data_IF_913006756643
#
_entry.id   IF_913006756643
#
_cell.length_a   1.000
_cell.length_b   1.000
_cell.length_c   1.000
_cell.angle_alpha   90.00
_cell.angle_beta   90.00
_cell.angle_gamma   90.00
#
_symmetry.space_group_name_H-M   'P 1'
#
loop_
_entity.id
_entity.type
_entity.pdbx_description
1 polymer ?
#
# COMPACT_ATOMS: atom_id res chain seq x y z
N UNK A 1 15.28 12.57 46.77
CA UNK A 1 14.15 13.49 46.76
C UNK A 1 13.19 13.13 44.98
N UNK A 2 14.07 11.89 43.85
CA UNK A 2 13.82 11.59 42.44
C UNK A 2 12.71 10.65 42.42
N UNK A 3 12.43 9.75 42.74
CA UNK A 3 11.82 8.33 42.70
C UNK A 3 10.44 8.35 42.90
N UNK A 4 9.64 8.82 44.11
CA UNK A 4 8.81 9.38 44.81
C UNK A 4 7.43 9.91 43.79
N UNK A 5 8.29 11.29 42.79
CA UNK A 5 7.63 11.96 41.77
C UNK A 5 6.71 11.21 40.83
N UNK A 6 7.81 10.30 40.27
CA UNK A 6 7.52 9.75 38.91
C UNK A 6 6.22 8.52 39.43
N UNK A 7 6.36 8.17 40.28
CA UNK A 7 5.28 7.09 41.03
C UNK A 7 4.01 7.47 41.03
N UNK A 8 3.84 8.75 41.72
CA UNK A 8 2.87 9.67 41.89
C UNK A 8 2.18 10.13 40.69
N UNK A 9 2.76 10.40 39.75
CA UNK A 9 2.32 10.68 38.17
C UNK A 9 2.04 9.28 37.12
N UNK A 10 2.76 8.44 37.20
CA UNK A 10 2.20 7.27 36.64
C UNK A 10 1.14 6.91 37.46
N UNK A 11 0.59 7.17 38.48
CA UNK A 11 -0.76 6.66 39.40
C UNK A 11 -1.53 7.39 39.12
N UNK A 12 -1.63 8.67 38.66
CA UNK A 12 -2.66 10.23 38.33
C UNK A 12 -2.89 9.68 36.67
N UNK A 13 -2.27 9.18 35.89
CA UNK A 13 -2.30 8.76 34.73
C UNK A 13 -3.35 7.39 34.13
N UNK A 14 -3.09 6.14 35.13
CA UNK A 14 -4.28 5.31 35.27
C UNK A 14 -5.11 5.74 36.55
N UNK A 15 -5.25 6.44 36.87
CA UNK A 15 -6.65 6.87 36.99
C UNK A 15 -7.65 7.37 36.61
N UNK A 16 -7.04 8.60 35.90
CA UNK A 16 -7.62 9.18 34.29
C UNK A 16 -8.44 8.62 33.41
N UNK A 17 -8.00 7.01 33.03
CA UNK A 17 -8.06 6.53 32.11
C UNK A 17 -9.64 5.23 32.53
N UNK A 18 -9.02 5.37 33.67
CA UNK A 18 -10.25 4.09 34.34
C UNK A 18 -11.57 4.86 34.31
N UNK A 19 -11.33 6.34 34.71
CA UNK A 19 -12.74 7.19 35.12
C UNK A 19 -13.37 7.27 33.46
N UNK A 20 -12.76 7.74 32.88
CA UNK A 20 -13.43 7.98 31.50
C UNK A 20 -14.21 6.41 30.68
N UNK A 21 -14.09 5.44 31.18
CA UNK A 21 -14.57 4.20 31.09
C UNK A 21 -16.08 3.74 31.50
N UNK A 22 -15.98 4.63 32.92
CA UNK A 22 -17.07 3.89 33.76
C UNK A 22 -17.84 5.25 33.57
N UNK A 23 -18.38 6.12 32.86
CA UNK A 23 -19.19 7.29 31.91
C UNK A 23 -19.70 6.55 30.75
N UNK A 24 -18.86 5.99 29.71
CA UNK A 24 -19.62 5.22 28.44
C UNK A 24 -20.42 3.92 28.64
N UNK A 25 -20.28 3.60 30.14
CA UNK A 25 -21.22 1.95 30.52
C UNK A 25 -22.94 2.53 31.05
N UNK A 26 -22.68 3.49 31.60
CA UNK A 26 -24.21 4.14 32.31
C UNK A 26 -25.21 5.00 31.31
N UNK A 27 -25.29 4.62 29.63
CA UNK A 27 -26.51 5.06 29.04
C UNK A 27 -27.24 3.75 27.96
N UNK A 28 -26.91 2.91 28.18
CA UNK A 28 -28.07 2.20 27.53
C UNK A 28 -28.64 1.08 28.16
N UNK A 29 -29.94 0.92 28.74
CA UNK A 29 -30.63 0.28 28.90
C UNK A 29 -31.89 0.42 28.64
N UNK A 30 -32.85 0.11 27.78
CA UNK A 30 -34.36 -0.25 27.43
C UNK A 30 -34.27 0.10 25.74
N UNK A 31 -34.84 -0.56 24.95
CA UNK A 31 -35.65 -1.75 24.97
C UNK A 31 -35.65 -2.69 23.76
N UNK A 32 -36.11 -4.02 23.88
CA UNK A 32 -36.89 -5.08 23.07
C UNK A 32 -36.11 -4.87 21.87
N UNK A 33 -35.46 -6.06 21.63
CA UNK A 33 -35.60 -7.29 20.16
C UNK A 33 -36.62 -7.43 19.62
N UNK A 34 -36.74 -8.17 18.41
CA UNK A 34 -35.47 -8.66 17.64
C UNK A 34 -35.50 -8.18 15.99
N UNK A 35 -33.89 -8.41 15.76
CA UNK A 35 -34.16 -9.20 14.16
C UNK A 35 -32.10 -9.15 14.45
N UNK A 36 -31.68 -10.09 14.12
CA UNK A 36 -29.95 -10.40 13.91
C UNK A 36 -30.01 -10.46 12.45
N UNK A 37 -30.23 -10.03 11.65
CA UNK A 37 -29.61 -9.48 10.22
C UNK A 37 -28.70 -8.81 10.42
N UNK A 38 -27.24 -9.97 10.36
CA UNK A 38 -25.65 -9.89 10.56
C UNK A 38 -25.31 -9.16 9.23
N UNK A 39 -25.63 -7.49 9.27
CA UNK A 39 -25.41 -6.94 8.21
C UNK A 39 -23.92 -6.69 8.46
N UNK A 40 -23.00 -8.10 7.98
CA UNK A 40 -21.05 -7.81 7.58
C UNK A 40 -21.46 -6.97 6.61
N UNK A 41 -21.17 -5.61 6.98
CA UNK A 41 -20.47 -4.77 5.66
C UNK A 41 -19.53 -6.02 4.95
N UNK A 42 -20.00 -5.95 3.65
CA UNK A 42 -18.34 -6.23 2.57
C UNK A 42 -17.80 -5.40 2.20
N UNK A 43 -16.84 -5.52 3.19
CA UNK A 43 -15.51 -4.61 2.98
C UNK A 43 -15.35 -4.96 1.82
N UNK A 44 -15.85 -3.93 0.73
CA UNK A 44 -15.11 -3.74 -0.68
C UNK A 44 -13.64 -2.97 -1.26
N UNK A 45 -12.69 -3.85 -1.21
CA UNK A 45 -11.53 -3.68 -1.54
C UNK A 45 -11.34 -3.06 -3.01
N UNK A 46 -10.29 -2.21 -3.41
CA UNK A 46 -10.00 -2.18 -4.57
C UNK A 46 -8.55 -2.90 -5.06
N UNK A 47 -8.31 -3.29 -6.18
CA UNK A 47 -7.12 -3.83 -6.13
C UNK A 47 -6.11 -3.10 -7.16
N UNK A 48 -4.55 -3.09 -7.04
CA UNK A 48 -3.94 -2.20 -7.86
C UNK A 48 -2.64 -3.17 -8.16
N UNK A 49 -1.89 -3.00 -9.09
CA UNK A 49 -0.27 -3.47 -9.36
C UNK A 49 0.45 -1.97 -9.30
N UNK A 50 1.27 -2.36 -8.94
CA UNK A 50 2.56 -1.09 -8.39
C UNK A 50 3.96 -1.75 -8.82
N UNK A 51 4.27 -1.59 -9.65
CA UNK A 51 5.59 -1.45 -9.86
C UNK A 51 6.80 -0.93 -9.76
N UNK A 52 8.29 -1.74 -9.04
CA UNK A 52 9.36 -1.49 -8.44
C UNK A 52 10.26 -2.36 -9.42
N UNK A 53 11.47 -1.47 -9.14
CA UNK A 53 12.16 -1.96 -9.95
C UNK A 53 13.29 -2.89 -8.77
N UNK A 54 13.94 -4.38 -8.82
CA UNK A 54 14.54 -5.06 -8.04
C UNK A 54 15.61 -5.48 -7.89
N UNK A 55 16.49 -4.49 -9.15
CA UNK A 55 18.00 -4.67 -9.32
C UNK A 55 18.88 -3.37 -8.72
N UNK A 56 19.59 -3.49 -8.78
CA UNK A 56 20.59 -1.68 -8.39
C UNK A 56 20.51 -1.09 -9.61
N UNK A 57 20.01 0.06 -9.53
CA UNK A 57 20.02 1.12 -10.73
C UNK A 57 20.50 2.70 -10.18
N UNK A 58 21.29 3.15 -10.31
CA UNK A 58 22.02 4.51 -9.70
C UNK A 58 21.36 5.27 -10.95
N UNK A 59 20.40 6.55 -10.10
CA UNK A 59 19.89 7.69 -10.64
C UNK A 59 20.17 8.59 -9.70
N UNK A 60 20.80 9.74 -10.13
CA UNK A 60 21.55 11.01 -10.25
C UNK A 60 22.67 10.58 -8.81
N UNK A 61 23.07 9.46 -8.84
CA UNK A 61 23.82 9.18 -7.66
C UNK A 61 23.52 8.25 -6.09
N UNK A 62 22.06 8.06 -6.35
CA UNK A 62 21.28 7.16 -5.18
C UNK A 62 21.23 5.86 -6.05
N UNK A 63 21.09 5.01 -5.30
CA UNK A 63 20.50 3.61 -6.07
C UNK A 63 18.97 3.58 -5.52
N UNK A 64 17.96 3.49 -6.61
CA UNK A 64 16.53 3.28 -6.73
C UNK A 64 16.36 2.05 -6.72
N UNK A 65 16.91 0.82 -6.43
CA UNK A 65 16.66 -0.50 -6.18
C UNK A 65 15.65 -0.52 -5.45
N UNK A 66 14.59 -1.54 -5.41
CA UNK A 66 13.41 -1.36 -4.40
C UNK A 66 12.47 -3.39 -4.72
N UNK A 67 12.74 -3.80 -3.72
CA UNK A 67 12.06 -5.50 -4.36
C UNK A 67 11.27 -5.32 -3.40
N UNK A 68 10.47 -6.88 -3.49
CA UNK A 68 9.80 -7.28 -2.52
C UNK A 68 10.14 -7.18 -1.17
N UNK A 69 11.29 -7.91 -1.27
CA UNK A 69 11.96 -8.14 -0.12
C UNK A 69 12.42 -7.09 0.43
N UNK A 70 13.26 -5.90 0.09
CA UNK A 70 13.48 -4.66 0.72
C UNK A 70 12.50 -3.74 1.02
N UNK A 71 10.61 -4.37 0.88
CA UNK A 71 9.87 -3.78 1.61
C UNK A 71 9.53 -4.39 2.64
N UNK A 72 9.86 -5.76 2.73
CA UNK A 72 9.53 -6.79 3.99
C UNK A 72 10.57 -6.57 5.04
N UNK A 73 11.76 -5.77 4.58
CA UNK A 73 13.11 -5.55 5.67
C UNK A 73 12.88 -4.26 6.29
N UNK A 74 11.80 -3.76 5.32
CA UNK A 74 11.44 -1.89 5.86
C UNK A 74 10.50 -2.15 7.55
N UNK A 75 11.06 -0.87 7.81
CA UNK A 75 10.67 -0.75 9.12
C UNK A 75 9.10 -0.88 9.52
N UNK A 76 8.39 -2.40 10.21
CA UNK A 76 6.89 -2.59 10.50
C UNK A 76 6.45 -3.09 9.21
N UNK A 77 7.15 -3.58 8.38
CA UNK A 77 7.12 -3.33 6.70
C UNK A 77 6.40 -2.45 5.71
N UNK A 78 6.59 -0.93 5.92
CA UNK A 78 5.89 -0.03 5.82
C UNK A 78 7.15 0.97 4.23
N UNK A 79 6.70 1.09 3.22
CA UNK A 79 7.21 2.10 2.38
C UNK A 79 6.84 3.10 2.11
N UNK A 80 7.15 4.11 2.22
CA UNK A 80 6.19 5.62 0.60
C UNK A 80 6.42 4.49 -0.44
N UNK A 81 5.40 5.10 -1.30
CA UNK A 81 5.87 4.90 -2.44
C UNK A 81 5.73 6.22 -3.42
N UNK A 82 7.10 6.52 -3.35
CA UNK A 82 6.96 7.92 -4.24
C UNK A 82 7.91 7.97 -5.48
N UNK A 83 8.23 8.80 -5.72
CA UNK A 83 8.79 8.45 -7.34
C UNK A 83 8.54 8.67 -8.80
N UNK A 84 7.05 8.38 -8.23
CA UNK A 84 6.15 8.15 -9.68
C UNK A 84 5.59 9.73 -10.39
N UNK A 85 6.18 9.88 -11.55
CA UNK A 85 6.09 10.80 -12.38
C UNK A 85 5.51 10.72 -13.49
N UNK A 86 4.42 9.63 -14.00
CA UNK A 86 3.56 9.68 -14.57
C UNK A 86 2.08 10.56 -14.39
N UNK A 87 1.83 11.17 -15.03
CA UNK A 87 0.22 11.86 -14.35
C UNK A 87 -1.01 11.17 -14.15
N UNK A 88 -1.08 9.89 -14.77
CA UNK A 88 -2.18 9.19 -14.76
C UNK A 88 -1.98 7.98 -13.23
N UNK A 89 -1.16 7.68 -13.21
CA UNK A 89 -0.20 7.38 -12.22
C UNK A 89 -0.59 7.71 -10.71
N UNK A 90 -0.14 9.06 -11.02
CA UNK A 90 -0.30 10.03 -9.87
C UNK A 90 -1.95 10.23 -9.41
N UNK A 91 -2.76 10.21 -10.32
CA UNK A 91 -4.02 10.19 -10.43
C UNK A 91 -4.62 9.56 -10.04
N UNK A 92 -4.48 8.01 -10.04
CA UNK A 92 -4.71 6.88 -9.50
C UNK A 92 -4.43 6.57 -8.48
N UNK A 93 -3.68 6.91 -7.61
CA UNK A 93 -2.89 7.44 -6.29
C UNK A 93 -3.88 8.11 -5.29
N UNK A 94 -3.59 9.16 -5.98
CA UNK A 94 -4.56 10.79 -5.63
C UNK A 94 -5.62 10.42 -5.38
N UNK A 95 -6.36 9.90 -6.21
CA UNK A 95 -7.82 9.86 -6.49
C UNK A 95 -8.96 8.28 -6.32
N UNK A 96 -7.78 7.38 -6.13
CA UNK A 96 -8.85 6.29 -6.42
C UNK A 96 -8.14 5.23 -5.37
N UNK A 97 -7.19 5.30 -4.55
CA UNK A 97 -6.48 4.16 -3.82
C UNK A 97 -6.93 4.88 -2.27
N UNK A 98 -7.23 3.74 -1.71
CA UNK A 98 -7.91 3.92 -0.18
C UNK A 98 -6.92 2.87 0.76
N UNK A 99 -6.93 3.17 2.22
CA UNK A 99 -6.88 2.20 3.35
C UNK A 99 -7.22 0.97 2.93
N UNK A 100 -6.44 -0.31 3.15
CA UNK A 100 -6.87 -1.71 2.72
C UNK A 100 -7.25 -2.07 1.40
N UNK A 101 -6.88 -1.44 0.49
CA UNK A 101 -7.14 -1.86 -0.87
C UNK A 101 -5.89 -2.34 -0.96
N UNK A 102 -5.52 -3.74 -2.00
CA UNK A 102 -4.78 -4.54 -2.43
C UNK A 102 -3.93 -4.55 -3.58
N UNK A 103 -2.81 -4.73 -3.21
CA UNK A 103 -1.57 -4.26 -3.97
C UNK A 103 -1.01 -5.70 -4.48
N UNK A 104 -0.60 -6.10 -5.74
CA UNK A 104 -0.06 -7.52 -6.35
C UNK A 104 1.22 -6.50 -6.86
N UNK A 105 2.56 -6.85 -5.91
CA UNK A 105 3.60 -5.90 -5.99
C UNK A 105 4.71 -6.95 -7.37
N UNK A 106 5.06 -6.09 -8.22
CA UNK A 106 5.49 -6.14 -9.43
C UNK A 106 6.96 -6.41 -9.42
N UNK A 107 7.79 -6.30 -10.09
CA UNK A 107 9.21 -6.66 -10.25
C UNK A 107 9.28 -5.87 -11.85
N UNK A 108 9.27 -5.10 -12.26
CA UNK A 108 9.92 -4.47 -13.64
C UNK A 108 11.19 -3.86 -13.92
N UNK A 109 11.68 -3.95 -15.08
CA UNK A 109 12.97 -3.52 -15.37
C UNK A 109 14.22 -4.30 -15.38
N UNK A 110 13.67 -5.65 -15.04
CA UNK A 110 14.62 -6.42 -14.80
C UNK A 110 14.61 -8.17 -15.69
N UNK A 111 16.17 -8.92 -15.88
CA UNK A 111 15.75 -9.79 -16.57
C UNK A 111 14.52 -10.98 -16.65
N UNK A 112 13.86 -11.00 -15.56
CA UNK A 112 12.43 -11.89 -15.34
C UNK A 112 11.39 -11.00 -14.57
N UNK A 113 10.67 -10.08 -15.56
CA UNK A 113 9.53 -9.34 -14.55
C UNK A 113 8.49 -10.44 -14.59
N UNK A 114 8.17 -9.86 -13.40
CA UNK A 114 6.77 -10.52 -12.73
C UNK A 114 6.29 -10.28 -11.57
N UNK A 115 5.27 -10.54 -10.84
CA UNK A 115 4.61 -10.62 -9.51
C UNK A 115 5.36 -11.26 -8.55
N UNK A 116 5.68 -10.67 -7.48
CA UNK A 116 6.76 -11.13 -6.35
C UNK A 116 6.12 -11.33 -5.18
N UNK A 117 4.62 -10.29 -4.92
CA UNK A 117 4.34 -10.81 -3.54
C UNK A 117 2.33 -9.95 -3.64
N UNK A 118 2.81 -9.75 -2.36
CA UNK A 118 1.15 -9.36 -2.10
C UNK A 118 1.58 -7.43 -1.03
N UNK A 119 1.13 -6.37 -1.45
CA UNK A 119 1.12 -5.42 -0.22
C UNK A 119 -0.20 -4.95 -0.20
N UNK A 120 -0.51 -4.13 0.62
CA UNK A 120 -2.05 -3.18 1.52
C UNK A 120 -1.83 -1.91 1.20
N UNK A 121 -2.35 -0.95 0.77
CA UNK A 121 -2.25 0.37 0.97
C UNK A 121 -2.47 0.37 2.29
N UNK A 122 -1.66 1.41 3.34
CA UNK A 122 -1.89 1.50 4.65
C UNK A 122 -1.91 3.12 4.80
N UNK A 123 -1.58 3.87 3.86
CA UNK A 123 -1.81 5.58 4.10
C UNK A 123 -2.40 6.27 2.75
N UNK A 124 -3.46 6.83 2.53
CA UNK A 124 -4.16 7.41 1.07
C UNK A 124 -2.74 8.44 1.15
N UNK A 125 -3.28 8.75 -0.30
CA UNK A 125 -2.35 9.72 -1.36
C UNK A 125 -2.08 11.42 0.00
N UNK A 126 -0.48 11.64 -0.36
CA UNK A 126 -0.72 12.73 0.10
C UNK A 126 0.74 13.00 -0.66
N UNK A 127 0.98 14.57 -0.60
CA UNK A 127 2.32 15.56 -1.18
C UNK A 127 3.59 14.51 -1.04
N UNK A 128 4.16 14.16 -2.63
CA UNK A 128 5.63 13.77 -2.75
C UNK A 128 6.43 14.62 -2.33
N UNK A 129 7.13 14.74 -1.20
CA UNK A 129 7.93 15.23 -0.44
C UNK A 129 9.28 15.27 -1.73
N UNK A 130 9.54 14.26 -1.73
CA UNK A 130 10.81 13.78 -2.88
C UNK A 130 11.12 15.01 -4.03
N UNK A 131 9.94 14.86 -4.41
CA UNK A 131 9.61 16.06 -5.67
C UNK A 131 10.33 16.95 -5.08
N UNK A 132 10.65 18.02 -3.88
CA UNK A 132 10.99 19.45 -3.67
C UNK A 132 12.49 19.28 -3.60
N UNK A 133 13.13 18.05 -3.16
CA UNK A 133 14.44 17.87 -2.79
C UNK A 133 15.25 17.52 -4.43
N UNK A 134 16.24 18.33 -4.64
CA UNK A 134 16.73 18.80 -5.91
C UNK A 134 17.84 17.12 -5.55
N UNK A 135 18.45 16.91 -4.71
CA UNK A 135 19.23 15.91 -4.78
C UNK A 135 18.56 14.69 -4.93
N UNK A 136 17.25 14.48 -5.09
CA UNK A 136 16.16 13.50 -5.07
C UNK A 136 16.10 13.06 -6.74
N UNK A 137 16.55 11.87 -6.86
CA UNK A 137 16.29 11.18 -8.24
C UNK A 137 15.24 11.38 -8.88
N UNK A 138 14.15 11.99 -7.80
CA UNK A 138 12.90 11.88 -8.51
C UNK A 138 12.74 13.45 -8.42
N UNK A 139 12.91 14.49 -8.32
CA UNK A 139 13.35 15.84 -7.82
C UNK A 139 12.17 16.53 -9.25
N UNK A 140 11.35 17.02 -8.93
CA UNK A 140 10.61 18.19 -10.31
C UNK A 140 10.95 19.59 -9.96
N UNK A 141 11.65 20.71 -10.57
CA UNK A 141 11.55 21.90 -10.31
C UNK A 141 10.22 22.91 -10.41
N UNK A 142 9.00 21.77 -11.23
CA UNK A 142 8.08 22.78 -11.44
C UNK A 142 7.14 22.16 -10.43
N UNK A 143 7.23 21.40 -9.19
CA UNK A 143 6.82 21.01 -8.26
C UNK A 143 7.12 21.71 -7.20
N UNK A 144 6.57 22.46 -6.26
CA UNK A 144 6.54 22.81 -4.62
C UNK A 144 5.75 22.50 -3.11
N UNK A 145 5.50 22.99 -2.49
CA UNK A 145 4.78 22.75 -1.51
C UNK A 145 3.61 23.32 -1.09
N UNK A 146 3.77 24.59 -2.04
CA UNK A 146 2.32 25.15 -1.81
C UNK A 146 1.97 24.66 -3.09
N UNK A 147 1.98 23.95 -4.34
CA UNK A 147 1.54 23.48 -5.48
C UNK A 147 2.25 22.27 -5.84
N UNK A 148 1.60 20.94 -5.09
CA UNK A 148 2.35 19.97 -5.38
C UNK A 148 1.83 19.55 -6.52
N UNK A 149 2.72 18.59 -7.42
CA UNK A 149 2.48 17.77 -8.33
C UNK A 149 2.30 16.93 -8.26
N UNK A 150 2.91 16.40 -7.38
CA UNK A 150 3.21 14.64 -7.07
C UNK A 150 2.60 14.19 -6.01
N UNK A 151 2.13 13.07 -5.83
CA UNK A 151 1.56 12.41 -4.84
C UNK A 151 2.17 10.62 -4.90
N UNK A 152 2.22 10.95 -3.26
CA UNK A 152 2.80 9.13 -2.60
C UNK A 152 1.26 8.78 -2.10
N UNK A 153 1.71 7.43 -1.66
CA UNK A 153 0.54 6.47 -0.71
C UNK A 153 1.77 6.07 0.08
N UNK A 154 1.49 5.42 1.17
CA UNK A 154 2.34 4.15 1.81
C UNK A 154 1.98 2.77 1.70
N UNK A 155 2.71 1.99 1.59
CA UNK A 155 2.17 0.79 1.24
C UNK A 155 2.96 -0.18 2.32
N UNK A 156 2.25 -1.47 2.93
CA UNK A 156 2.41 -2.53 3.96
C UNK A 156 2.57 -3.65 3.26
N UNK A 157 3.75 -4.20 3.45
CA UNK A 157 4.16 -5.34 2.91
C UNK A 157 3.41 -6.62 3.80
N UNK A 158 2.62 -7.57 3.12
CA UNK A 158 1.74 -8.49 3.74
C UNK A 158 2.45 -10.15 3.52
N UNK A 159 2.67 -10.37 1.89
CA UNK A 159 3.32 -11.81 1.89
C UNK A 159 4.22 -11.64 0.63
N UNK A 160 5.45 -12.29 0.51
CA UNK A 160 6.36 -12.72 -0.78
C UNK A 160 5.01 -13.99 -1.28
N UNK A 161 5.19 -13.96 -2.98
CA UNK A 161 4.89 -15.20 -3.40
C UNK A 161 5.64 -16.64 -2.89
N UNK A 162 5.17 -17.23 -3.24
CA UNK A 162 5.70 -18.84 -2.97
C UNK A 162 6.90 -18.90 -4.32
N UNK A 163 6.57 -18.55 -5.84
CA UNK A 163 7.34 -18.18 -7.12
C UNK A 163 7.14 -17.03 -7.36
N UNK A 164 8.03 -16.71 -8.16
CA UNK A 164 7.66 -15.66 -9.25
C UNK A 164 6.48 -15.77 -10.36
N UNK A 165 5.32 -15.23 -10.60
CA UNK A 165 4.76 -15.44 -11.55
C UNK A 165 5.01 -14.56 -12.56
N UNK A 166 5.64 -14.60 -13.88
CA UNK A 166 5.89 -14.27 -14.58
C UNK A 166 5.35 -13.63 -15.61
N UNK A 167 5.91 -12.54 -16.14
CA UNK A 167 5.61 -11.91 -17.74
C UNK A 167 4.79 -12.95 -18.20
N UNK A 168 5.91 -13.53 -18.97
CA UNK A 168 5.45 -14.46 -19.97
C UNK A 168 4.38 -15.46 -19.57
N UNK A 169 4.36 -15.69 -18.11
CA UNK A 169 3.58 -16.74 -17.36
C UNK A 169 1.78 -16.08 -17.89
N UNK A 170 1.95 -14.62 -17.30
CA UNK A 170 0.74 -13.74 -17.56
C UNK A 170 0.38 -13.92 -18.53
N UNK A 171 1.04 -13.67 -19.75
CA UNK A 171 0.95 -13.96 -21.24
C UNK A 171 0.20 -15.26 -21.53
N UNK A 172 1.07 -16.06 -21.49
CA UNK A 172 0.07 -17.32 -21.70
C UNK A 172 -1.09 -17.34 -20.87
N UNK A 173 -1.58 -16.75 -20.80
CA UNK A 173 -2.89 -16.91 -19.55
C UNK A 173 -3.71 -15.86 -20.10
N UNK A 174 -3.58 -15.02 -21.52
CA UNK A 174 -4.20 -14.46 -21.89
C UNK A 174 -5.84 -14.18 -22.29
N UNK A 175 -6.26 -15.50 -22.24
CA UNK A 175 -7.51 -15.91 -22.71
C UNK A 175 -8.15 -15.16 -21.22
N UNK A 176 -7.49 -15.43 -20.18
CA UNK A 176 -8.20 -14.73 -18.50
C UNK A 176 -7.86 -13.52 -17.73
N UNK A 177 -6.99 -13.04 -18.42
CA UNK A 177 -6.24 -11.74 -17.79
C UNK A 177 -6.53 -10.54 -19.86
N UNK A 178 -7.44 -10.90 -20.18
CA UNK A 178 -7.16 -10.49 -21.56
C UNK A 178 -7.34 -8.89 -21.50
N UNK A 179 -8.06 -8.10 -20.69
CA UNK A 179 -8.11 -6.41 -20.62
C UNK A 179 -7.31 -6.21 -19.18
N UNK A 180 -6.29 -6.91 -18.82
CA UNK A 180 -5.74 -6.58 -17.76
C UNK A 180 -4.99 -5.44 -18.19
N UNK A 181 -4.49 -4.36 -17.70
CA UNK A 181 -4.21 -3.22 -18.11
C UNK A 181 -2.01 -3.65 -18.17
N UNK A 182 -1.61 -3.98 -17.09
CA UNK A 182 -0.39 -5.37 -17.56
C UNK A 182 0.13 -5.00 -18.81
N UNK A 183 -0.85 -6.39 -19.28
CA UNK A 183 -0.74 -6.66 -20.85
C UNK A 183 -1.07 -5.57 -21.69
N UNK A 184 -1.64 -4.73 -21.91
CA UNK A 184 -2.26 -3.77 -22.71
C UNK A 184 -1.44 -2.23 -22.55
N UNK A 185 -0.75 -2.36 -21.38
CA UNK A 185 -0.13 -1.19 -21.24
C UNK A 185 0.97 -1.16 -20.41
N UNK A 186 1.86 -1.68 -21.19
CA UNK A 186 3.01 -2.11 -19.77
C UNK A 186 3.95 -0.92 -19.55
N UNK A 187 3.74 -0.01 -19.65
CA UNK A 187 4.43 1.51 -19.25
C UNK A 187 3.97 2.29 -17.88
N UNK A 188 2.48 2.09 -17.82
CA UNK A 188 2.31 2.57 -16.90
C UNK A 188 2.40 1.85 -15.46
N UNK A 189 2.95 2.41 -14.59
CA UNK A 189 3.94 2.08 -13.36
C UNK A 189 2.82 1.43 -12.09
N UNK A 190 1.20 2.28 -11.85
CA UNK A 190 0.77 2.15 -10.79
C UNK A 190 -0.79 1.91 -11.99
N UNK A 191 -1.30 0.90 -11.69
CA UNK A 191 -2.57 0.02 -12.45
C UNK A 191 -3.77 -0.67 -11.69
N UNK A 192 -4.81 -0.38 -12.08
CA UNK A 192 -6.07 -1.12 -11.54
C UNK A 192 -6.08 -2.69 -12.27
N UNK A 193 -6.04 -3.37 -11.06
CA UNK A 193 -6.69 -4.72 -11.46
C UNK A 193 -8.50 -5.06 -10.91
N UNK A 194 -8.68 -5.81 -11.60
CA UNK A 194 -9.88 -6.33 -11.50
C UNK A 194 -10.20 -7.30 -10.22
N UNK A 195 -11.06 -7.73 -9.78
CA UNK A 195 -11.04 -8.50 -9.10
C UNK A 195 -10.92 -10.00 -9.19
N UNK A 196 -11.72 -10.51 -10.26
CA UNK A 196 -11.29 -11.69 -11.18
C UNK A 196 -10.07 -12.13 -11.40
N UNK A 197 -9.05 -10.75 -12.19
CA UNK A 197 -7.93 -11.21 -12.27
C UNK A 197 -7.17 -11.35 -11.08
N UNK A 198 -7.39 -10.38 -10.26
CA UNK A 198 -6.42 -10.97 -8.57
C UNK A 198 -6.67 -12.17 -8.16
N UNK A 199 -7.81 -12.32 -8.07
CA UNK A 199 -8.30 -13.77 -7.52
C UNK A 199 -7.38 -15.04 -8.53
N UNK A 200 -7.57 -14.86 -9.82
CA UNK A 200 -6.85 -15.96 -10.90
C UNK A 200 -5.07 -15.77 -10.57
N UNK A 201 -4.61 -14.82 -10.32
CA UNK A 201 -3.51 -14.55 -10.12
C UNK A 201 -3.01 -15.60 -8.30
N UNK A 202 -3.85 -15.18 -7.43
CA UNK A 202 -3.46 -16.00 -6.40
C UNK A 202 -3.75 -17.52 -6.76
N UNK A 203 -4.62 -18.02 -7.37
CA UNK A 203 -5.02 -19.51 -7.55
C UNK A 203 -3.51 -19.57 -8.43
N UNK A 204 -2.76 -18.49 -9.39
CA UNK A 204 -1.61 -19.12 -10.56
C UNK A 204 -0.82 -19.42 -9.61
N UNK A 205 -0.92 -18.76 -8.63
CA UNK A 205 0.38 -18.68 -7.70
C UNK A 205 0.56 -20.26 -7.20
N UNK A 206 -0.65 -21.11 -6.35
CA UNK A 206 -0.66 -22.40 -6.17
C UNK A 206 -0.45 -23.39 -7.07
N UNK A 207 -0.89 -23.22 -7.96
CA UNK A 207 -0.69 -24.03 -9.45
C UNK A 207 0.68 -24.38 -9.69
N UNK A 208 1.41 -25.53 -9.49
CA UNK A 208 2.55 -26.08 -10.37
C UNK A 208 2.82 -26.79 -11.30
#
# INVERSE_FOLDING_TARGET
MSQENETAELKRKRTSVYEIRSVFDKRVKTTNSPDESSNKQVETFQYWLMKAEPNSRIVKGKDVKFSIDDLADMPDGVSQWDGVRNYEARNIMRDKMKVKDKVLFYHSNCKTPGLAGLAEIVKEAYPDYTAFDESHPYYDPKSNKDNPRWFMVDIKFVRKFKRLITLKELQAHKDKLMDMVLLNRGRLSVQPVKKEHYDFILELEIKQ
#
